data_IF_560228219278
#
_entry.id   IF_560228219278
#
_cell.length_a   1.000
_cell.length_b   1.000
_cell.length_c   1.000
_cell.angle_alpha   90.00
_cell.angle_beta   90.00
_cell.angle_gamma   90.00
#
_symmetry.space_group_name_H-M   'P 1'
#
loop_
_entity.id
_entity.type
_entity.pdbx_description
1 polymer ?
#
# COMPACT_ATOMS: atom_id res chain seq x y z
N UNK A 1 6.50 10.95 -2.77
CA UNK A 1 6.63 9.77 -2.01
C UNK A 1 6.08 8.48 -2.31
N UNK A 2 6.66 7.81 -3.59
CA UNK A 2 6.11 6.71 -4.05
C UNK A 2 7.22 5.88 -2.40
N UNK A 3 6.06 4.40 -1.96
CA UNK A 3 6.76 3.77 -1.13
C UNK A 3 7.83 2.71 -2.32
N UNK A 4 8.89 3.02 -1.59
CA UNK A 4 9.88 2.10 -2.44
C UNK A 4 9.82 1.13 -1.93
N UNK A 5 9.15 0.03 -2.61
CA UNK A 5 9.26 -1.37 -2.02
C UNK A 5 10.91 -1.67 -1.86
N UNK A 6 11.33 -1.93 -0.73
CA UNK A 6 12.51 -2.34 -0.31
C UNK A 6 12.49 -3.93 -0.88
N UNK A 7 13.70 -4.36 -1.63
CA UNK A 7 13.30 -5.92 -2.04
C UNK A 7 12.74 -7.13 -1.10
N UNK A 8 12.64 -6.96 0.35
CA UNK A 8 12.82 -7.51 1.40
C UNK A 8 11.17 -7.91 2.08
N UNK A 9 10.69 -6.45 1.94
CA UNK A 9 9.33 -6.08 2.77
C UNK A 9 8.12 -6.34 1.97
N UNK A 10 7.31 -7.18 2.49
CA UNK A 10 6.17 -7.93 1.68
C UNK A 10 4.86 -7.05 2.25
N UNK A 11 4.50 -6.57 0.88
CA UNK A 11 3.24 -5.28 1.26
C UNK A 11 1.73 -5.76 0.65
N UNK A 12 0.62 -5.65 0.82
CA UNK A 12 -0.52 -5.69 0.85
C UNK A 12 -1.01 -4.69 -0.41
N UNK A 13 -0.99 -4.91 -1.32
CA UNK A 13 -2.32 -4.25 -2.03
C UNK A 13 -3.49 -4.77 -2.45
N UNK A 14 -4.18 -3.86 -3.22
CA UNK A 14 -5.47 -4.10 -3.25
C UNK A 14 -5.65 -3.82 -4.57
N UNK A 15 -6.41 -4.74 -5.51
CA UNK A 15 -6.42 -4.82 -6.93
C UNK A 15 -7.77 -3.89 -7.41
N UNK A 16 -7.43 -2.87 -7.71
CA UNK A 16 -8.41 -1.61 -8.50
C UNK A 16 -9.45 -1.90 -9.22
N UNK A 17 -8.69 -3.11 -10.43
CA UNK A 17 -9.69 -3.05 -11.38
C UNK A 17 -9.16 -4.96 -11.80
N UNK A 18 -10.15 -5.85 -12.41
CA UNK A 18 -9.51 -7.46 -12.75
C UNK A 18 -8.65 -7.56 -13.66
N UNK A 19 -7.84 -8.69 -13.16
CA UNK A 19 -6.79 -9.05 -14.31
C UNK A 19 -7.61 -10.14 -14.80
N UNK A 20 -7.87 -10.37 -15.97
CA UNK A 20 -8.03 -11.57 -16.59
C UNK A 20 -7.01 -12.40 -17.72
N UNK A 21 -6.65 -12.98 -17.01
CA UNK A 21 -5.12 -14.28 -18.04
C UNK A 21 -5.83 -15.31 -18.06
N UNK A 22 -4.84 -15.85 -19.22
CA UNK A 22 -5.31 -17.59 -19.02
C UNK A 22 -3.50 -17.88 -19.21
N UNK A 23 -2.84 -17.14 -19.11
CA UNK A 23 -1.35 -17.78 -18.96
C UNK A 23 -1.22 -17.98 -17.22
N UNK A 24 -0.69 -19.13 -17.50
CA UNK A 24 -0.11 -19.87 -16.57
C UNK A 24 0.92 -19.79 -15.35
N UNK A 25 1.64 -18.20 -15.54
CA UNK A 25 2.62 -17.58 -15.08
C UNK A 25 2.24 -16.19 -14.51
N UNK A 26 0.68 -15.96 -15.08
CA UNK A 26 0.12 -14.44 -14.08
C UNK A 26 -0.65 -15.52 -13.62
N UNK A 27 -0.85 -14.44 -12.49
CA UNK A 27 -2.14 -14.22 -11.48
C UNK A 27 -3.01 -13.30 -12.14
N UNK A 28 -4.03 -14.44 -11.81
CA UNK A 28 -5.54 -13.61 -12.22
C UNK A 28 -6.28 -13.39 -10.78
N UNK A 29 -7.04 -12.01 -11.02
CA UNK A 29 -7.71 -11.69 -9.77
C UNK A 29 -8.91 -10.71 -10.26
N UNK A 30 -10.06 -9.97 -9.60
CA UNK A 30 -10.81 -9.49 -9.22
C UNK A 30 -10.55 -8.16 -8.64
N UNK A 31 -11.54 -7.15 -8.89
CA UNK A 31 -11.28 -6.01 -8.28
C UNK A 31 -11.69 -6.23 -6.96
N UNK A 32 -11.11 -5.32 -5.99
CA UNK A 32 -11.00 -5.37 -4.48
C UNK A 32 -10.20 -6.62 -3.86
N UNK A 33 -9.52 -7.30 -4.71
CA UNK A 33 -8.68 -8.82 -4.03
C UNK A 33 -7.57 -8.12 -3.78
N UNK A 34 -7.17 -8.72 -2.12
CA UNK A 34 -6.02 -8.46 -1.70
C UNK A 34 -4.39 -9.62 -1.83
N UNK A 35 -4.02 -8.94 -2.49
CA UNK A 35 -2.74 -9.42 -3.22
C UNK A 35 -1.43 -8.83 -2.20
N UNK A 36 -0.74 -9.91 -1.86
CA UNK A 36 0.37 -10.24 -1.43
C UNK A 36 1.50 -9.58 -2.07
N UNK A 37 2.20 -8.47 -2.26
CA UNK A 37 3.18 -8.39 -3.13
C UNK A 37 4.61 -9.06 -3.05
N UNK A 38 5.05 -10.01 -3.60
CA UNK A 38 6.45 -10.66 -2.81
C UNK A 38 7.68 -10.08 -3.71
N UNK A 39 7.43 -9.61 -4.88
CA UNK A 39 8.64 -8.99 -5.47
C UNK A 39 8.33 -7.62 -6.49
N UNK A 40 9.05 -6.77 -6.05
CA UNK A 40 8.02 -5.22 -7.00
C UNK A 40 9.70 -4.49 -7.70
N UNK A 41 10.76 -5.22 -7.70
CA UNK A 41 11.79 -5.14 -8.47
C UNK A 41 11.54 -4.30 -9.74
N UNK A 42 10.85 -5.48 -10.92
CA UNK A 42 10.24 -4.18 -12.45
C UNK A 42 9.38 -3.75 -11.40
N UNK A 43 9.32 -2.31 -12.54
CA UNK A 43 8.29 -0.96 -12.41
C UNK A 43 6.57 -1.62 -12.92
N UNK A 44 6.77 -2.60 -14.20
CA UNK A 44 5.72 -2.17 -14.43
C UNK A 44 4.85 -4.15 -14.14
N UNK A 45 5.74 -5.03 -14.01
CA UNK A 45 5.00 -6.18 -14.01
C UNK A 45 5.85 -6.77 -12.13
N UNK A 46 4.73 -7.02 -11.48
CA UNK A 46 5.00 -7.59 -9.94
C UNK A 46 4.77 -8.67 -9.89
N UNK A 47 5.30 -9.34 -8.78
CA UNK A 47 5.03 -11.25 -8.61
C UNK A 47 4.42 -11.14 -7.36
N UNK A 48 3.68 -12.21 -6.58
CA UNK A 48 2.67 -11.55 -5.69
C UNK A 48 1.55 -13.32 -5.36
N UNK A 49 0.92 -12.75 -4.07
CA UNK A 49 -0.02 -13.95 -4.04
C UNK A 49 -1.53 -13.94 -3.79
N UNK A 50 -2.21 -14.36 -3.93
CA UNK A 50 -3.60 -14.81 -3.11
C UNK A 50 -3.57 -16.02 -3.23
N UNK A 51 -4.16 -16.79 -1.53
CA UNK A 51 -4.12 -17.51 -1.20
C UNK A 51 -2.63 -18.68 -1.41
N UNK A 52 -3.00 -19.49 -2.24
CA UNK A 52 -1.83 -20.76 -1.97
C UNK A 52 -1.50 -20.30 -3.69
N UNK A 53 -1.90 -19.43 -4.84
CA UNK A 53 -1.56 -19.08 -5.83
C UNK A 53 -0.46 -17.84 -5.95
N UNK A 54 0.37 -18.05 -6.55
CA UNK A 54 1.28 -16.85 -7.09
C UNK A 54 1.63 -16.79 -8.72
N UNK A 55 1.66 -15.64 -8.98
CA UNK A 55 1.79 -15.08 -10.16
C UNK A 55 2.53 -13.74 -10.56
N UNK A 56 2.82 -13.74 -12.18
CA UNK A 56 3.01 -12.28 -12.85
C UNK A 56 1.82 -11.36 -12.56
N UNK A 57 2.06 -10.23 -12.85
CA UNK A 57 0.80 -9.14 -12.56
C UNK A 57 1.17 -7.69 -12.46
N UNK A 58 0.37 -7.01 -13.69
CA UNK A 58 0.68 -5.68 -13.80
C UNK A 58 0.23 -4.97 -12.65
N UNK A 59 1.44 -3.88 -12.54
CA UNK A 59 1.81 -2.91 -11.20
C UNK A 59 0.33 -1.57 -11.24
N UNK A 60 -0.01 -1.75 -12.57
CA UNK A 60 -0.60 -0.46 -12.96
C UNK A 60 -2.47 -1.20 -12.12
N UNK A 61 -2.49 -2.28 -12.26
CA UNK A 61 -3.54 -2.95 -12.06
C UNK A 61 -4.02 -2.48 -9.91
N UNK A 62 -3.25 -2.62 -9.53
CA UNK A 62 -2.89 -2.71 -8.32
C UNK A 62 -3.33 -1.26 -7.51
N UNK A 63 -3.36 -0.91 -5.88
CA UNK A 63 -3.17 -0.11 -5.02
C UNK A 63 -2.48 -0.56 -3.77
N UNK A 64 -1.45 -0.07 -3.39
CA UNK A 64 -0.47 -0.40 -2.17
C UNK A 64 -1.04 0.31 -0.80
N UNK A 65 -1.36 -0.58 -0.09
CA UNK A 65 -1.84 -0.03 1.41
C UNK A 65 -0.72 1.12 1.78
N UNK A 66 -1.22 2.20 2.20
CA UNK A 66 -0.33 3.36 3.20
C UNK A 66 0.02 2.75 4.04
N UNK A 67 -0.54 2.37 5.22
CA UNK A 67 -0.26 1.16 6.50
C UNK A 67 -0.19 0.10 6.54
N UNK A 68 0.92 -0.58 6.36
CA UNK A 68 1.10 -2.02 6.14
C UNK A 68 0.37 -2.44 7.28
N UNK A 69 -0.48 -3.44 7.89
CA UNK A 69 0.09 -3.86 9.36
C UNK A 69 0.89 -4.87 9.34
N UNK A 70 1.50 -4.60 10.29
CA UNK A 70 2.63 -5.86 10.60
C UNK A 70 1.75 -6.83 11.14
N UNK A 71 1.93 -8.05 10.85
CA UNK A 71 1.93 -9.22 11.37
C UNK A 71 2.28 -9.66 12.70
N UNK A 72 1.62 -9.02 14.24
CA UNK A 72 1.86 -9.45 15.43
C UNK A 72 1.61 -10.76 15.74
N UNK A 73 2.51 -11.44 15.44
CA UNK A 73 2.50 -12.60 16.48
C UNK A 73 1.96 -12.18 17.70
N UNK A 74 0.59 -12.75 17.90
CA UNK A 74 0.58 -12.86 19.33
C UNK A 74 0.82 -13.61 20.17
N UNK A 75 2.14 -13.47 21.02
CA UNK A 75 2.86 -14.24 21.82
C UNK A 75 1.95 -14.41 23.17
N UNK A 76 1.53 -15.41 23.79
CA UNK A 76 0.91 -15.80 24.62
C UNK A 76 0.85 -15.05 25.84
N UNK A 77 0.00 -14.24 26.44
CA UNK A 77 -0.17 -13.55 27.37
C UNK A 77 0.14 -14.37 29.01
N UNK A 78 1.17 -13.88 29.17
CA UNK A 78 1.40 -14.49 31.12
C UNK A 78 0.71 -12.94 31.55
N UNK A 79 -0.02 -13.66 32.47
CA UNK A 79 -0.81 -13.22 32.95
C UNK A 79 -0.01 -12.72 34.41
N UNK A 80 0.79 -11.58 35.15
CA UNK A 80 1.03 -11.31 36.34
C UNK A 80 0.43 -10.80 37.37
N UNK A 81 0.28 -11.43 38.23
CA UNK A 81 -1.00 -10.65 39.43
C UNK A 81 -0.43 -9.27 40.43
N UNK A 82 -0.46 -8.01 39.98
CA UNK A 82 -0.94 -7.20 41.26
C UNK A 82 0.58 -6.40 41.95
N UNK A 83 0.31 -5.43 41.76
CA UNK A 83 0.57 -4.18 42.27
C UNK A 83 0.24 -3.04 42.18
N UNK A 84 -0.56 -2.35 42.41
CA UNK A 84 -1.08 -1.02 42.24
C UNK A 84 -0.20 0.46 42.84
N UNK A 85 0.41 0.94 42.29
CA UNK A 85 1.18 2.36 42.40
C UNK A 85 0.30 3.58 42.26
N UNK A 86 -0.21 3.98 43.65
CA UNK A 86 -1.86 5.31 43.05
C UNK A 86 -0.46 6.19 42.01
N UNK A 87 0.48 6.45 41.65
CA UNK A 87 0.96 7.69 41.26
C UNK A 87 2.47 7.35 39.80
N UNK A 88 1.93 6.11 39.19
CA UNK A 88 1.98 5.92 38.27
C UNK A 88 0.98 6.80 36.45
N UNK A 89 1.50 7.58 36.30
CA UNK A 89 1.02 8.42 35.43
C UNK A 89 0.23 7.45 34.59
N UNK A 90 -1.09 7.46 34.12
CA UNK A 90 -1.63 6.57 33.46
C UNK A 90 -1.00 6.44 31.69
N UNK A 91 -0.26 5.28 31.47
CA UNK A 91 0.71 5.12 30.26
C UNK A 91 -0.05 4.36 28.87
N UNK A 92 -1.17 3.86 29.37
CA UNK A 92 -2.40 2.88 29.24
C UNK A 92 -3.44 3.55 27.53
N UNK A 93 -3.81 4.89 27.79
CA UNK A 93 -4.44 5.35 27.35
C UNK A 93 -4.10 6.52 26.04
N UNK A 94 -2.83 6.69 26.01
CA UNK A 94 -2.08 7.58 24.82
C UNK A 94 -2.09 6.53 23.81
N UNK A 95 -1.44 5.75 23.64
CA UNK A 95 -0.11 4.93 22.64
C UNK A 95 -1.70 4.33 21.19
N UNK A 96 -2.89 3.95 21.53
CA UNK A 96 -3.28 3.63 20.04
C UNK A 96 -3.93 4.97 19.25
N UNK A 97 -4.09 5.80 20.31
CA UNK A 97 -4.80 7.33 19.64
C UNK A 97 -3.33 7.76 18.85
N UNK A 98 -2.37 8.41 19.13
CA UNK A 98 -0.99 8.59 18.77
C UNK A 98 -0.79 7.99 17.35
N UNK A 99 -1.10 6.33 17.48
CA UNK A 99 -0.85 5.75 16.46
C UNK A 99 -1.82 5.93 15.24
N UNK A 100 -3.19 6.19 15.52
CA UNK A 100 -4.63 6.36 14.42
C UNK A 100 -4.30 7.66 13.90
N UNK A 101 -3.95 8.61 14.98
CA UNK A 101 -3.51 9.81 14.05
C UNK A 101 -2.24 10.01 12.72
N UNK A 102 -1.53 9.33 13.59
CA UNK A 102 -0.08 9.30 12.57
C UNK A 102 -0.59 8.13 11.10
N UNK A 103 -1.43 7.11 11.18
CA UNK A 103 -1.72 6.48 10.30
C UNK A 103 -2.91 7.55 9.22
N UNK A 104 -3.64 8.28 9.96
CA UNK A 104 -4.24 9.37 9.25
C UNK A 104 -3.46 10.28 8.63
N UNK A 105 -2.29 10.73 9.40
CA UNK A 105 -1.80 11.57 8.51
C UNK A 105 -0.56 11.03 7.32
N UNK A 106 -0.50 9.89 7.32
CA UNK A 106 0.31 9.05 6.37
C UNK A 106 -0.74 9.05 4.92
N UNK A 107 -2.02 8.89 5.42
CA UNK A 107 -3.07 9.15 4.00
C UNK A 107 -3.49 10.01 3.51
N UNK A 108 -3.13 11.13 4.55
CA UNK A 108 -3.16 12.55 4.10
C UNK A 108 -2.27 13.15 3.14
N UNK A 109 -1.07 12.24 3.55
CA UNK A 109 -0.07 12.87 3.25
C UNK A 109 0.37 12.07 1.35
N UNK A 110 -0.06 10.94 1.36
CA UNK A 110 -0.22 9.96 0.14
C UNK A 110 -1.22 10.83 -0.88
N UNK A 111 -2.44 10.81 -0.67
CA UNK A 111 -3.34 11.40 -1.21
C UNK A 111 -3.04 13.11 -1.88
N UNK A 112 -2.47 13.78 -0.58
CA UNK A 112 -1.88 15.21 -1.36
C UNK A 112 -0.54 14.90 -2.21
N UNK A 113 0.16 14.15 -1.62
CA UNK A 113 1.20 13.78 -2.94
C UNK A 113 0.93 13.58 -4.28
N UNK A 114 0.28 12.11 -4.41
CA UNK A 114 -0.52 11.83 -5.70
C UNK A 114 -0.84 12.40 -6.03
N UNK A 115 -2.05 13.42 -5.86
CA UNK A 115 -3.00 14.33 -6.22
C UNK A 115 -2.31 15.66 -6.97
N UNK A 116 -0.87 16.22 -6.37
CA UNK A 116 0.52 16.84 -6.62
C UNK A 116 0.76 16.29 -8.46
N UNK A 117 1.11 15.23 -7.99
CA UNK A 117 1.71 14.20 -9.78
C UNK A 117 0.55 14.45 -11.02
N UNK A 118 -0.42 13.86 -10.30
CA UNK A 118 -1.67 13.76 -11.03
C UNK A 118 -2.07 14.97 -11.95
N UNK A 119 -2.03 16.16 -10.79
CA UNK A 119 -2.02 17.74 -11.39
C UNK A 119 -1.19 18.25 -12.74
N UNK A 120 0.47 17.43 -12.29
CA UNK A 120 1.80 18.04 -13.10
C UNK A 120 1.47 17.22 -14.59
N UNK A 121 1.02 16.00 -14.04
CA UNK A 121 0.79 14.79 -15.43
C UNK A 121 -0.62 15.88 -16.15
N UNK A 122 -1.72 16.23 -16.12
CA UNK A 122 -2.27 16.55 -16.71
C UNK A 122 -1.82 17.60 -17.48
N UNK A 123 -0.61 18.54 -16.50
CA UNK A 123 -0.14 19.91 -17.37
C UNK A 123 0.88 19.54 -18.43
N UNK A 124 1.47 18.47 -18.20
CA UNK A 124 2.58 18.10 -19.13
C UNK A 124 1.77 17.89 -20.32
N UNK A 125 0.68 17.17 -20.00
CA UNK A 125 -0.37 16.31 -21.59
C UNK A 125 -0.88 18.00 -22.31
N UNK A 126 -1.23 18.66 -21.32
CA UNK A 126 -1.83 19.67 -22.26
C UNK A 126 -1.01 20.61 -22.70
N UNK A 127 0.23 20.79 -22.40
CA UNK A 127 1.77 21.34 -22.86
C UNK A 127 1.98 20.41 -23.97
N UNK A 128 2.28 19.64 -24.31
CA UNK A 128 2.57 18.79 -25.53
C UNK A 128 1.48 18.31 -26.55
N UNK A 129 0.90 17.88 -26.32
CA UNK A 129 -0.57 17.89 -27.24
C UNK A 129 -1.32 19.54 -27.56
N UNK A 130 -1.36 20.29 -26.95
CA UNK A 130 -1.21 21.77 -27.37
C UNK A 130 -0.14 22.20 -28.22
N UNK A 131 0.80 21.90 -28.44
CA UNK A 131 2.09 22.38 -29.34
C UNK A 131 1.74 21.71 -30.54
N UNK A 132 1.05 20.38 -30.69
CA UNK A 132 1.22 19.35 -31.55
C UNK A 132 0.25 20.28 -33.07
N UNK A 133 -0.72 20.46 -32.65
CA UNK A 133 -2.13 21.00 -33.19
C UNK A 133 -1.44 22.75 -33.75
N UNK A 134 -0.67 22.97 -33.78
CA UNK A 134 -0.12 24.53 -34.36
C UNK A 134 0.97 24.17 -35.24
N UNK A 135 1.17 22.62 -35.85
CA UNK A 135 2.22 22.55 -37.05
C UNK A 135 1.74 21.67 -37.85
N UNK A 136 0.75 21.56 -38.16
CA UNK A 136 -0.16 21.06 -39.38
C UNK A 136 -1.20 22.35 -39.82
#
# INVERSE_FOLDING_TARGET
>A
MTLLITGDSIVSAEAVWDHVTMANRELAFKAGDVIKVLDASNKDWWWGQIDDEEGWFPASFVRLWVNQEDEVEEGPSDVQNGHLDPNSDCLCLGRPLQNRDQMRANVINEIMSTERHYIKHLKDICEKVGGEMILL
#
